data_IF_137761711043
#
_entry.id   IF_137761711043
#
_cell.length_a   1.000
_cell.length_b   1.000
_cell.length_c   1.000
_cell.angle_alpha   90.00
_cell.angle_beta   90.00
_cell.angle_gamma   90.00
#
_symmetry.space_group_name_H-M   'P 1'
#
loop_
_entity.id
_entity.type
_entity.pdbx_description
1 polymer ?
#
# COMPACT_ATOMS: atom_id res chain seq x y z
N UNK A 1 13.32 5.76 13.72
CA UNK A 1 13.32 6.49 12.84
C UNK A 1 14.34 8.01 13.13
N UNK A 2 14.42 8.05 11.72
CA UNK A 2 15.79 9.05 11.49
C UNK A 2 15.34 10.21 11.76
N UNK A 3 16.33 11.16 12.60
CA UNK A 3 15.98 12.40 13.25
C UNK A 3 16.07 13.61 12.14
N UNK A 4 15.68 14.57 12.38
CA UNK A 4 16.20 15.46 11.35
C UNK A 4 17.07 16.45 11.44
N UNK A 5 17.91 16.77 10.67
CA UNK A 5 19.16 17.45 10.69
C UNK A 5 19.46 18.67 9.69
N UNK A 6 20.11 20.12 9.96
CA UNK A 6 20.32 20.36 8.78
C UNK A 6 22.03 20.00 8.53
N UNK A 7 22.20 20.07 7.04
CA UNK A 7 23.24 19.61 6.26
C UNK A 7 24.41 20.68 6.53
N UNK A 8 25.60 20.83 6.14
CA UNK A 8 26.64 21.64 6.06
C UNK A 8 26.56 21.99 4.90
N UNK A 9 26.29 23.14 4.16
CA UNK A 9 26.15 24.02 2.86
C UNK A 9 27.48 24.21 2.61
N UNK A 10 28.14 23.59 1.91
CA UNK A 10 29.39 23.46 1.32
C UNK A 10 29.57 23.97 -0.26
N UNK A 11 28.79 24.17 -0.55
CA UNK A 11 28.63 24.05 -1.98
C UNK A 11 28.77 25.62 -3.16
N UNK A 12 29.18 25.73 -3.67
CA UNK A 12 29.06 27.12 -4.28
C UNK A 12 27.81 27.30 -5.04
N UNK A 13 27.46 28.64 -5.18
CA UNK A 13 26.26 28.98 -5.48
C UNK A 13 26.74 29.14 -7.40
N UNK A 14 26.11 28.25 -7.87
CA UNK A 14 26.27 28.03 -9.59
C UNK A 14 25.44 29.21 -9.85
N UNK A 15 26.04 30.22 -10.48
CA UNK A 15 25.66 31.74 -11.11
C UNK A 15 25.03 31.70 -12.14
N UNK A 16 25.82 30.56 -13.35
CA UNK A 16 25.24 29.92 -14.21
C UNK A 16 24.16 29.35 -14.65
N UNK A 17 24.14 28.17 -13.63
CA UNK A 17 22.43 27.89 -14.02
C UNK A 17 21.71 28.92 -13.18
N UNK A 18 21.79 29.71 -12.30
CA UNK A 18 20.89 30.64 -12.02
C UNK A 18 20.40 31.63 -12.75
N UNK A 19 21.37 32.35 -13.79
CA UNK A 19 21.11 32.81 -14.58
C UNK A 19 20.57 32.44 -16.15
N UNK A 20 20.07 31.32 -16.23
CA UNK A 20 19.13 30.61 -17.79
C UNK A 20 18.01 30.45 -16.67
N UNK A 21 17.58 31.15 -15.62
CA UNK A 21 16.32 30.56 -14.91
C UNK A 21 15.65 32.01 -15.84
N UNK A 22 14.57 31.57 -16.51
CA UNK A 22 13.79 32.76 -17.07
C UNK A 22 12.13 32.14 -15.96
N UNK A 23 11.72 33.33 -15.02
CA UNK A 23 10.67 33.33 -14.58
C UNK A 23 9.48 33.43 -15.37
N UNK A 24 9.60 34.38 -15.85
CA UNK A 24 8.22 34.60 -17.05
C UNK A 24 7.92 33.40 -18.08
N UNK A 25 8.61 32.62 -17.89
CA UNK A 25 8.57 31.43 -19.23
C UNK A 25 7.82 30.31 -17.86
N UNK A 26 8.49 30.10 -16.91
CA UNK A 26 7.84 28.95 -16.21
C UNK A 26 6.61 29.61 -15.46
N UNK A 27 6.09 30.68 -15.08
CA UNK A 27 4.76 31.16 -15.28
C UNK A 27 3.81 30.61 -16.39
N UNK A 28 4.23 31.04 -17.39
CA UNK A 28 3.27 30.88 -18.77
C UNK A 28 3.23 29.38 -19.10
N UNK A 29 4.04 28.76 -18.85
CA UNK A 29 3.76 26.91 -19.32
C UNK A 29 2.90 26.91 -18.01
N UNK A 30 2.75 27.09 -16.94
CA UNK A 30 2.56 26.83 -15.65
C UNK A 30 3.01 24.91 -15.23
N UNK A 31 4.10 24.76 -15.65
CA UNK A 31 5.24 23.84 -15.25
C UNK A 31 5.73 23.87 -13.98
N UNK A 32 5.92 23.58 -12.93
CA UNK A 32 6.34 23.74 -11.61
C UNK A 32 8.00 22.78 -11.84
N UNK A 33 7.78 21.88 -12.46
CA UNK A 33 8.71 20.84 -12.61
C UNK A 33 10.15 21.30 -13.11
N UNK A 34 9.94 22.21 -13.90
CA UNK A 34 11.06 23.15 -14.15
C UNK A 34 11.92 24.05 -13.42
N UNK A 35 11.37 24.43 -11.70
CA UNK A 35 11.97 25.04 -10.82
C UNK A 35 12.55 24.26 -9.56
N UNK A 36 12.31 22.67 -9.95
CA UNK A 36 12.94 21.85 -9.40
C UNK A 36 14.42 21.76 -9.51
N UNK A 37 15.45 21.75 -10.62
CA UNK A 37 16.39 21.91 -10.46
C UNK A 37 17.35 22.95 -9.37
N UNK A 38 16.53 24.19 -10.02
CA UNK A 38 16.81 25.49 -8.95
C UNK A 38 16.66 25.64 -7.92
N UNK A 39 15.36 25.13 -7.31
CA UNK A 39 15.18 25.10 -5.79
C UNK A 39 16.10 23.97 -5.34
N UNK A 40 16.38 22.97 -5.75
CA UNK A 40 17.47 22.23 -5.28
C UNK A 40 18.79 22.59 -4.79
N UNK A 41 19.20 23.01 -5.99
CA UNK A 41 21.01 23.87 -6.17
C UNK A 41 20.72 25.22 -5.19
N UNK A 42 19.81 26.18 -5.18
CA UNK A 42 19.34 27.02 -3.76
C UNK A 42 18.91 26.38 -2.35
N UNK A 43 18.73 25.71 -2.66
CA UNK A 43 18.19 24.87 -1.61
C UNK A 43 19.80 24.42 -0.08
N UNK A 44 20.77 23.93 -1.32
CA UNK A 44 22.17 23.20 -0.16
C UNK A 44 22.97 24.06 -1.04
N UNK A 45 23.14 25.02 -1.60
CA UNK A 45 24.18 25.75 -1.96
C UNK A 45 24.45 26.73 -0.52
N UNK A 46 26.37 26.75 -0.35
CA UNK A 46 26.59 28.31 0.50
C UNK A 46 26.11 29.70 0.06
N UNK A 47 25.23 30.46 0.90
CA UNK A 47 25.13 31.87 0.97
C UNK A 47 25.97 32.48 0.70
N UNK A 48 26.32 34.05 0.74
CA UNK A 48 27.47 34.77 1.04
C UNK A 48 27.63 35.13 2.27
N UNK A 49 28.23 35.66 3.01
CA UNK A 49 28.32 35.52 4.52
C UNK A 49 27.48 36.53 4.77
N UNK A 50 26.26 36.80 5.69
CA UNK A 50 25.69 37.99 6.19
C UNK A 50 26.94 39.11 6.79
N UNK A 51 26.30 40.41 6.20
CA UNK A 51 27.55 41.59 6.35
C UNK A 51 27.49 41.42 8.18
N UNK A 52 28.42 42.31 8.85
CA UNK A 52 28.70 42.30 10.21
C UNK A 52 27.92 43.25 10.71
N UNK A 53 26.93 43.97 10.31
CA UNK A 53 26.22 45.05 10.48
C UNK A 53 25.00 44.92 9.22
N UNK A 54 24.46 43.98 8.78
CA UNK A 54 22.90 44.27 7.83
C UNK A 54 21.52 45.16 8.85
N UNK A 55 21.56 46.33 8.23
CA UNK A 55 20.96 47.37 8.36
C UNK A 55 19.40 47.13 8.42
N UNK A 56 19.08 45.39 8.12
CA UNK A 56 17.89 45.01 7.51
C UNK A 56 18.08 43.80 7.54
N UNK A 57 16.74 42.93 7.42
CA UNK A 57 16.77 41.69 6.79
C UNK A 57 16.89 41.61 5.42
N UNK A 58 18.36 41.36 4.80
CA UNK A 58 18.87 41.21 3.64
C UNK A 58 18.13 40.20 2.36
N UNK A 59 17.95 40.36 0.96
CA UNK A 59 17.57 39.24 0.56
C UNK A 59 18.12 37.95 0.96
N UNK A 60 19.24 37.84 1.73
CA UNK A 60 19.73 36.87 1.67
C UNK A 60 19.36 36.24 3.18
N UNK A 61 18.38 36.79 3.90
CA UNK A 61 17.94 35.95 4.85
C UNK A 61 16.96 35.33 4.52
N UNK A 62 16.16 36.06 4.02
CA UNK A 62 15.08 35.74 3.24
C UNK A 62 15.50 34.05 2.45
N UNK A 63 16.55 34.23 1.82
CA UNK A 63 17.01 32.92 1.12
C UNK A 63 16.96 31.61 2.05
N UNK A 64 18.18 32.30 2.98
CA UNK A 64 18.19 31.30 3.94
C UNK A 64 17.23 31.16 4.59
N UNK A 65 16.21 31.51 5.05
CA UNK A 65 14.57 30.78 5.77
C UNK A 65 14.03 29.93 4.62
N UNK A 66 13.58 30.67 3.34
CA UNK A 66 13.71 29.58 2.46
C UNK A 66 14.38 28.32 1.76
N UNK A 67 15.18 28.31 2.29
CA UNK A 67 16.85 27.12 2.34
C UNK A 67 16.44 26.05 3.41
N UNK A 68 16.07 26.34 4.84
CA UNK A 68 15.58 25.92 5.98
C UNK A 68 14.08 25.10 5.86
N UNK A 69 13.47 25.92 5.61
CA UNK A 69 12.26 25.21 4.75
C UNK A 69 11.95 24.16 3.94
N UNK A 70 12.66 24.47 2.89
CA UNK A 70 12.87 23.83 1.67
C UNK A 70 13.49 22.23 1.98
N UNK A 71 14.40 22.07 2.72
CA UNK A 71 14.93 21.05 3.00
C UNK A 71 14.23 20.74 4.35
N UNK A 72 13.57 21.12 5.15
CA UNK A 72 12.98 20.02 6.36
C UNK A 72 11.80 19.71 5.53
N UNK A 73 11.01 20.56 4.28
CA UNK A 73 9.69 19.90 3.90
C UNK A 73 10.47 18.94 2.86
N UNK A 74 11.63 18.79 2.27
CA UNK A 74 11.71 17.70 1.50
C UNK A 74 12.52 16.47 2.36
N UNK A 75 12.47 16.52 4.09
CA UNK A 75 12.79 15.56 4.78
C UNK A 75 11.82 14.87 5.39
N UNK A 76 10.56 15.38 5.91
CA UNK A 76 9.31 15.31 5.91
C UNK A 76 8.56 14.48 4.37
N UNK A 77 8.93 15.10 3.64
CA UNK A 77 8.62 14.00 2.28
C UNK A 77 8.61 12.46 1.86
N UNK A 78 10.05 12.83 2.22
CA UNK A 78 10.93 11.62 2.21
C UNK A 78 10.62 10.54 3.40
N UNK A 79 10.48 11.18 4.38
CA UNK A 79 9.98 10.49 5.70
C UNK A 79 8.77 9.71 5.46
N UNK A 80 7.30 10.61 5.20
CA UNK A 80 6.41 10.16 4.33
C UNK A 80 6.33 9.45 3.58
N UNK A 81 6.84 9.59 2.62
CA UNK A 81 7.03 8.26 1.80
C UNK A 81 7.76 7.33 1.82
N UNK A 82 8.52 6.66 2.67
CA UNK A 82 9.00 5.65 3.34
C UNK A 82 8.13 5.01 4.57
N UNK A 83 7.43 5.75 5.25
CA UNK A 83 5.91 5.69 6.39
C UNK A 83 4.97 5.01 5.26
N UNK A 84 4.90 5.22 4.13
CA UNK A 84 3.72 4.78 3.03
C UNK A 84 3.86 3.44 2.86
N UNK A 85 5.23 3.66 2.12
CA UNK A 85 5.83 1.86 1.57
C UNK A 85 5.93 0.68 2.36
N UNK A 86 5.88 1.34 3.86
CA UNK A 86 6.15 0.66 5.27
C UNK A 86 4.48 0.32 4.86
N UNK A 87 3.95 1.00 5.49
CA UNK A 87 2.32 0.47 5.87
C UNK A 87 1.72 -0.11 4.67
N UNK A 88 1.96 0.02 3.24
CA UNK A 88 1.65 -0.63 2.21
C UNK A 88 2.07 -2.04 2.38
N UNK A 89 3.71 -2.29 2.63
CA UNK A 89 3.97 -3.58 2.51
C UNK A 89 3.59 -4.67 3.85
N UNK A 90 3.27 -4.11 5.41
CA UNK A 90 2.44 -4.23 6.05
C UNK A 90 0.89 -5.18 5.38
N UNK A 91 -0.06 -4.15 4.79
CA UNK A 91 -1.09 -4.07 4.57
C UNK A 91 -1.36 -5.57 3.50
N UNK A 92 -0.53 -5.58 2.96
CA UNK A 92 -0.51 -6.37 1.97
C UNK A 92 0.00 -8.09 2.41
N UNK A 93 0.74 -7.94 3.43
CA UNK A 93 1.27 -9.15 4.26
C UNK A 93 0.22 -9.82 5.04
N UNK A 94 -0.69 -8.62 5.52
CA UNK A 94 -2.51 -9.45 6.12
C UNK A 94 -3.57 -9.40 5.27
N UNK A 95 -3.38 -8.98 4.03
CA UNK A 95 -4.32 -9.24 2.88
C UNK A 95 -3.65 -11.08 2.61
N UNK A 96 -2.64 -11.25 2.59
CA UNK A 96 -1.78 -12.68 1.61
C UNK A 96 -2.46 -13.46 3.52
N UNK A 97 -2.09 -12.87 4.64
CA UNK A 97 -2.29 -13.99 5.89
C UNK A 97 -3.93 -14.30 5.70
N UNK A 98 -5.04 -13.43 5.55
CA UNK A 98 -6.32 -13.23 5.65
C UNK A 98 -7.06 -14.35 4.39
N UNK A 99 -6.23 -14.16 3.01
CA UNK A 99 -6.36 -14.91 2.15
C UNK A 99 -6.02 -16.31 2.27
N UNK A 100 -4.84 -16.90 3.01
CA UNK A 100 -4.73 -18.08 3.45
C UNK A 100 -5.32 -18.14 4.86
N UNK A 101 -6.04 -17.59 5.24
CA UNK A 101 -6.66 -18.51 6.52
C UNK A 101 -8.70 -18.65 5.74
N UNK A 102 -8.69 -18.12 4.96
CA UNK A 102 -10.05 -17.87 3.96
C UNK A 102 -10.11 -19.47 2.93
N UNK A 103 -8.49 -19.24 2.40
CA UNK A 103 -8.26 -20.70 1.54
C UNK A 103 -8.32 -22.19 3.09
N UNK A 104 -8.15 -22.05 3.95
CA UNK A 104 -7.84 -22.77 5.09
C UNK A 104 -9.47 -23.25 5.46
N UNK A 105 -10.10 -22.24 5.79
CA UNK A 105 -11.83 -22.17 5.97
C UNK A 105 -12.51 -22.95 4.81
N UNK A 106 -12.07 -22.58 3.76
CA UNK A 106 -12.75 -23.00 2.75
C UNK A 106 -12.35 -25.13 2.56
N UNK A 107 -10.92 -24.94 2.83
CA UNK A 107 -10.70 -26.59 3.23
C UNK A 107 -11.07 -27.15 4.15
N UNK A 108 -11.51 -26.92 5.24
CA UNK A 108 -11.97 -27.49 6.03
C UNK A 108 -13.37 -27.54 6.45
N UNK A 109 -14.43 -26.69 5.62
CA UNK A 109 -15.96 -26.90 5.61
C UNK A 109 -15.56 -27.80 4.14
N UNK A 110 -15.17 -27.95 2.81
CA UNK A 110 -15.08 -28.89 2.45
C UNK A 110 -15.11 -30.35 2.60
N UNK A 111 -14.04 -30.25 3.77
CA UNK A 111 -13.49 -32.18 4.54
C UNK A 111 -14.84 -31.98 5.33
N UNK A 112 -15.49 -31.79 6.33
CA UNK A 112 -16.78 -31.30 6.97
C UNK A 112 -17.59 -31.93 6.61
N UNK A 113 -18.19 -31.63 4.88
CA UNK A 113 -19.06 -31.50 3.93
C UNK A 113 -18.76 -33.04 3.65
N UNK A 114 -17.41 -33.50 2.91
CA UNK A 114 -16.81 -34.64 2.65
C UNK A 114 -16.96 -35.50 3.63
N UNK A 115 -16.88 -35.05 5.00
CA UNK A 115 -16.78 -36.27 5.81
C UNK A 115 -18.29 -36.54 6.73
N UNK A 116 -19.05 -35.43 6.55
CA UNK A 116 -20.71 -35.77 6.55
C UNK A 116 -21.66 -36.46 5.58
N UNK A 117 -20.75 -36.26 4.42
CA UNK A 117 -21.28 -37.53 3.16
C UNK A 117 -20.92 -38.73 3.47
N UNK A 118 -20.08 -39.29 4.17
CA UNK A 118 -19.20 -40.38 4.53
C UNK A 118 -19.81 -41.19 5.54
N UNK A 119 -20.49 -39.99 6.66
CA UNK A 119 -21.44 -40.57 7.36
C UNK A 119 -23.23 -40.33 7.25
N UNK A 120 -23.29 -40.58 5.84
CA UNK A 120 -24.29 -40.14 5.16
C UNK A 120 -25.30 -41.36 6.07
N UNK A 121 -26.35 -41.05 7.18
CA UNK A 121 -27.13 -41.81 8.13
C UNK A 121 -27.53 -43.06 7.09
N UNK A 122 -27.66 -44.28 8.08
CA UNK A 122 -27.83 -45.87 7.52
C UNK A 122 -28.82 -45.74 6.55
N UNK A 123 -29.76 -45.21 6.85
CA UNK A 123 -30.88 -44.84 6.02
C UNK A 123 -30.35 -44.55 4.26
N UNK A 124 -29.93 -43.89 4.23
CA UNK A 124 -29.13 -43.09 2.48
C UNK A 124 -28.42 -44.43 1.75
N UNK A 125 -27.51 -44.97 2.99
CA UNK A 125 -26.23 -46.23 2.17
C UNK A 125 -27.62 -47.09 2.19
N UNK A 126 -28.44 -47.84 2.60
CA UNK A 126 -29.90 -48.69 2.60
C UNK A 126 -30.63 -48.51 1.13
N UNK A 127 -30.82 -47.46 0.88
CA UNK A 127 -31.38 -47.34 -0.38
C UNK A 127 -30.67 -47.35 -1.40
N UNK A 128 -29.27 -46.85 -1.30
CA UNK A 128 -28.57 -47.28 -2.52
C UNK A 128 -28.19 -48.10 -2.75
N UNK A 129 -28.63 -49.62 -1.62
CA UNK A 129 -28.38 -51.01 -1.87
C UNK A 129 -29.30 -51.66 -2.58
N UNK A 130 -30.85 -50.60 -2.21
CA UNK A 130 -31.79 -51.47 -2.39
C UNK A 130 -31.91 -50.88 -3.79
N UNK A 131 -31.53 -49.65 -4.40
CA UNK A 131 -31.53 -49.63 -5.83
C UNK A 131 -30.51 -50.20 -6.90
N UNK A 132 -29.63 -51.03 -5.89
CA UNK A 132 -28.81 -51.68 -6.92
C UNK A 132 -29.32 -53.29 -7.53
N UNK A 133 -29.89 -53.36 -6.66
CA UNK A 133 -30.96 -54.89 -6.71
C UNK A 133 -31.48 -54.84 -8.15
N UNK A 134 -31.49 -55.69 -8.83
CA UNK A 134 -32.32 -56.19 -10.06
C UNK A 134 -33.24 -56.75 -9.93
N UNK A 135 -34.52 -55.96 -9.95
CA UNK A 135 -35.53 -56.62 -9.90
C UNK A 135 -36.55 -55.07 -8.80
N UNK A 136 -37.07 -54.61 -9.69
CA UNK A 136 -38.25 -53.49 -9.37
C UNK A 136 -39.57 -54.07 -8.75
N UNK A 137 -39.54 -55.02 -7.64
CA UNK A 137 -40.97 -55.15 -6.68
C UNK A 137 -41.40 -53.78 -5.87
N UNK A 138 -42.97 -53.93 -5.96
CA UNK A 138 -43.57 -53.00 -6.01
C UNK A 138 -43.06 -52.83 -4.47
N UNK A 139 -42.49 -53.45 -3.76
CA UNK A 139 -42.69 -53.61 -2.42
C UNK A 139 -40.87 -52.67 -1.95
N UNK A 140 -40.12 -52.93 -2.82
CA UNK A 140 -39.06 -52.04 -2.86
C UNK A 140 -39.36 -50.68 -2.81
N UNK A 141 -39.89 -50.22 -3.63
CA UNK A 141 -40.87 -49.19 -4.02
C UNK A 141 -40.63 -47.65 -2.83
N UNK A 142 -41.85 -48.94 -2.66
CA UNK A 142 -43.05 -48.90 -0.64
C UNK A 142 -41.96 -48.27 0.29
N UNK A 143 -40.85 -48.97 -0.43
CA UNK A 143 -39.64 -49.11 1.12
C UNK A 143 -39.31 -48.11 1.20
N UNK A 144 -38.69 -47.95 0.14
CA UNK A 144 -37.76 -46.59 -0.39
C UNK A 144 -38.27 -45.35 0.05
N UNK A 145 -40.14 -45.39 -0.21
CA UNK A 145 -41.00 -44.29 0.10
C UNK A 145 -41.41 -43.74 1.70
N UNK A 146 -41.01 -44.89 2.30
CA UNK A 146 -41.11 -44.81 3.91
C UNK A 146 -39.99 -44.61 4.54
N UNK A 147 -38.84 -44.59 3.93
CA UNK A 147 -37.44 -44.32 4.39
C UNK A 147 -37.12 -42.74 3.96
N UNK A 148 -37.90 -42.45 2.96
CA UNK A 148 -37.54 -40.98 2.49
C UNK A 148 -38.33 -40.11 3.41
N UNK A 149 -39.45 -40.29 3.83
CA UNK A 149 -40.52 -40.33 5.01
C UNK A 149 -40.42 -39.73 6.28
N UNK A 150 -39.25 -40.63 6.57
CA UNK A 150 -38.88 -40.84 7.86
C UNK A 150 -37.08 -39.90 8.11
N UNK A 151 -36.93 -39.17 7.22
CA UNK A 151 -35.78 -37.95 6.61
C UNK A 151 -36.15 -36.50 7.16
#
# INVERSE_FOLDING_TARGET
MQRFCWRERSEKLNWRLLSTFNVLDVVRRGDSAVLEPYALHVTFARLPAPSKEPPTRDAWFLVRILQLSMEYLLFMRANASNKLKFLSQELRQVEKERDVLLLRSHIVEGEKYGRAGREAPSGAAKIATLLQSPGASLSVVATIATLLAEL
#
